data_IF_337510940637
#
_entry.id   IF_337510940637
#
_cell.length_a   1.000
_cell.length_b   1.000
_cell.length_c   1.000
_cell.angle_alpha   90.00
_cell.angle_beta   90.00
_cell.angle_gamma   90.00
#
_symmetry.space_group_name_H-M   'P 1'
#
loop_
_entity.id
_entity.type
_entity.pdbx_description
1 polymer ?
#
# COMPACT_ATOMS: atom_id res chain seq x y z
N UNK A 1 1.80 14.31 18.01
CA UNK A 1 0.28 13.29 18.29
C UNK A 1 0.44 12.35 19.37
N UNK A 2 -0.74 12.46 20.02
CA UNK A 2 -0.51 11.78 21.10
C UNK A 2 -1.09 10.39 20.96
N UNK A 3 -1.12 9.42 20.98
CA UNK A 3 -1.01 7.84 20.70
C UNK A 3 -0.67 7.29 21.97
N UNK A 4 -1.43 6.29 22.36
CA UNK A 4 -1.50 5.46 23.65
C UNK A 4 -0.81 4.04 23.50
N UNK A 5 -0.28 3.66 22.15
CA UNK A 5 0.70 2.81 22.11
C UNK A 5 2.34 3.31 21.55
N UNK A 6 2.91 2.53 21.73
CA UNK A 6 4.83 2.70 21.49
C UNK A 6 4.77 2.07 19.64
N UNK A 7 5.91 2.81 19.11
CA UNK A 7 6.69 2.28 17.76
C UNK A 7 6.93 1.07 17.75
N UNK A 8 7.55 0.68 19.40
CA UNK A 8 7.83 -0.94 19.94
C UNK A 8 6.45 -1.57 19.50
N UNK A 9 5.29 -1.74 20.20
CA UNK A 9 4.12 -2.50 20.13
C UNK A 9 4.12 -2.42 18.74
N UNK A 10 3.61 -0.86 17.86
CA UNK A 10 2.85 -1.16 16.49
C UNK A 10 4.24 -1.91 15.43
N UNK A 11 5.34 -2.07 15.88
CA UNK A 11 6.06 -2.91 15.11
C UNK A 11 5.97 -4.72 15.06
N UNK A 12 5.43 -5.21 16.43
CA UNK A 12 5.35 -6.55 17.18
C UNK A 12 3.61 -6.62 16.63
N UNK A 13 2.82 -5.71 17.15
CA UNK A 13 2.05 -6.12 16.43
C UNK A 13 1.95 -6.88 14.95
N UNK A 14 2.63 -5.62 14.08
CA UNK A 14 2.64 -6.09 12.27
C UNK A 14 3.32 -7.18 11.91
N UNK A 15 4.57 -7.40 13.00
CA UNK A 15 4.94 -8.50 12.88
C UNK A 15 3.97 -9.95 13.10
N UNK A 16 3.50 -10.18 13.92
CA UNK A 16 2.71 -11.06 14.22
C UNK A 16 1.34 -11.06 13.15
N UNK A 17 0.87 -10.08 13.03
CA UNK A 17 0.01 -10.39 12.02
C UNK A 17 0.73 -11.07 10.95
N UNK A 18 1.66 -10.66 10.25
CA UNK A 18 2.20 -11.38 9.00
C UNK A 18 2.53 -12.84 9.07
N UNK A 19 3.15 -13.12 10.88
CA UNK A 19 3.37 -14.14 11.17
C UNK A 19 2.16 -15.44 11.01
N UNK A 20 0.64 -14.99 11.38
CA UNK A 20 0.00 -15.70 12.26
C UNK A 20 -0.73 -15.56 10.85
N UNK A 21 -1.06 -14.65 9.98
CA UNK A 21 -1.61 -14.48 8.22
C UNK A 21 -0.48 -13.88 7.38
N UNK A 22 -0.22 -15.36 6.52
CA UNK A 22 0.97 -15.32 5.64
C UNK A 22 0.13 -14.70 4.29
N UNK A 23 1.10 -13.94 3.87
CA UNK A 23 0.69 -13.54 2.50
C UNK A 23 -0.26 -12.05 2.62
N UNK A 24 -0.74 -12.00 4.03
CA UNK A 24 -1.77 -10.82 3.95
C UNK A 24 -0.64 -9.69 3.55
N UNK A 25 -1.63 -8.24 2.92
CA UNK A 25 -1.68 -6.99 2.99
C UNK A 25 -1.76 -6.05 3.87
N UNK A 26 -0.45 -5.32 4.70
CA UNK A 26 -0.89 -4.64 5.81
C UNK A 26 -0.62 -3.40 5.32
N UNK A 27 -1.47 -2.44 5.58
CA UNK A 27 -1.35 -1.17 5.04
C UNK A 27 -1.24 -0.02 6.25
N UNK A 28 -0.40 0.83 6.10
CA UNK A 28 -0.57 1.75 7.30
C UNK A 28 -0.76 3.60 6.70
N UNK A 29 -1.79 4.33 7.14
CA UNK A 29 -1.67 5.79 7.50
C UNK A 29 -0.44 6.59 7.36
N UNK A 30 0.16 7.08 7.02
CA UNK A 30 1.26 8.09 7.67
C UNK A 30 1.43 9.45 7.26
N UNK A 31 0.98 10.21 7.94
CA UNK A 31 0.65 11.87 8.43
C UNK A 31 2.68 12.22 8.50
N UNK A 32 3.25 13.18 7.65
CA UNK A 32 3.99 13.93 7.36
C UNK A 32 3.77 15.43 7.78
N UNK A 33 4.94 15.38 8.89
CA UNK A 33 4.68 17.62 8.67
C UNK A 33 3.67 18.01 9.65
N UNK A 34 3.79 17.07 10.63
CA UNK A 34 3.33 17.30 11.81
C UNK A 34 3.76 18.26 12.60
N UNK A 35 3.65 19.23 13.34
CA UNK A 35 4.14 21.01 13.94
C UNK A 35 5.10 20.19 14.90
N UNK A 36 6.62 20.28 14.74
CA UNK A 36 7.61 19.93 15.95
C UNK A 36 8.28 18.39 15.29
N UNK A 37 7.76 18.35 13.94
CA UNK A 37 8.39 16.45 13.37
C UNK A 37 9.11 17.46 12.27
N UNK A 38 10.88 17.41 13.15
CA UNK A 38 12.06 17.26 13.01
C UNK A 38 12.43 16.57 12.02
N UNK A 39 13.99 16.20 11.26
CA UNK A 39 14.75 15.46 10.18
C UNK A 39 14.82 14.37 11.41
N UNK A 40 14.91 14.36 12.57
CA UNK A 40 15.02 13.14 13.58
C UNK A 40 13.62 12.10 13.76
N UNK A 41 12.27 12.93 13.51
CA UNK A 41 11.39 12.15 13.72
C UNK A 41 11.12 11.82 12.67
N UNK A 42 11.37 12.42 11.42
CA UNK A 42 10.93 11.91 9.98
C UNK A 42 12.02 10.59 9.60
N UNK A 43 13.43 10.94 10.01
CA UNK A 43 13.77 9.39 10.05
C UNK A 43 13.76 8.26 10.58
N UNK A 44 13.32 8.32 11.82
CA UNK A 44 12.73 7.16 12.80
C UNK A 44 11.70 6.91 11.56
N UNK A 45 10.25 7.24 11.21
CA UNK A 45 9.39 7.46 10.78
C UNK A 45 10.13 6.38 9.24
N UNK A 46 10.62 6.78 8.42
CA UNK A 46 11.43 6.23 7.46
C UNK A 46 12.07 4.37 7.69
N UNK A 47 12.70 4.34 8.61
CA UNK A 47 13.58 3.48 9.24
C UNK A 47 13.14 2.55 10.07
N UNK A 48 11.35 2.91 10.64
CA UNK A 48 10.26 1.94 11.28
C UNK A 48 9.56 1.09 9.92
N UNK A 49 9.73 2.12 8.64
CA UNK A 49 8.98 1.66 7.93
C UNK A 49 9.37 0.65 7.22
N UNK A 50 10.47 1.12 6.77
CA UNK A 50 11.82 0.15 5.57
C UNK A 50 11.82 -1.01 6.39
N UNK A 51 11.93 -1.55 7.84
CA UNK A 51 12.14 -2.23 8.89
C UNK A 51 11.11 -2.87 9.16
N UNK A 52 9.77 -2.41 9.10
CA UNK A 52 8.03 -3.35 9.28
C UNK A 52 8.15 -4.35 7.97
N UNK A 53 7.26 -5.37 8.07
CA UNK A 53 6.36 -5.90 7.34
C UNK A 53 4.87 -4.69 6.49
N UNK A 54 5.24 -3.63 6.64
CA UNK A 54 4.23 -2.94 6.04
C UNK A 54 4.24 -3.04 4.06
N UNK A 55 3.33 -3.32 3.60
CA UNK A 55 3.22 -3.63 2.00
C UNK A 55 2.70 -2.06 1.94
N UNK A 56 1.86 -1.60 2.05
CA UNK A 56 0.91 -0.46 1.63
C UNK A 56 1.32 0.70 2.24
N UNK A 57 1.54 2.27 1.76
CA UNK A 57 1.45 3.09 2.71
C UNK A 57 0.17 4.29 1.83
N UNK A 58 -0.40 4.96 2.82
CA UNK A 58 -1.46 6.11 2.31
C UNK A 58 -0.72 7.45 3.01
N UNK A 59 0.23 8.05 2.01
CA UNK A 59 0.34 8.89 2.86
C UNK A 59 0.30 10.16 1.99
N UNK A 60 0.04 10.88 3.45
CA UNK A 60 -0.26 12.35 3.63
C UNK A 60 0.30 13.36 4.52
N UNK A 61 0.31 14.76 3.60
CA UNK A 61 0.71 16.32 4.49
C UNK A 61 -0.31 16.26 5.41
N UNK A 62 0.31 17.03 6.70
CA UNK A 62 -0.71 17.48 7.86
C UNK A 62 -1.18 18.70 7.32
N UNK A 63 -2.06 18.93 7.51
CA UNK A 63 -3.24 20.56 7.07
C UNK A 63 -3.41 20.73 8.70
N UNK A 64 -3.30 22.09 8.58
CA UNK A 64 -4.28 22.66 9.60
C UNK A 64 -5.49 22.83 9.49
N UNK A 65 -6.08 22.38 10.78
CA UNK A 65 -7.86 22.41 10.43
C UNK A 65 -8.49 22.96 12.19
N UNK A 66 -9.23 24.52 11.26
CA UNK A 66 -9.37 25.25 12.47
C UNK A 66 -10.29 24.75 14.06
N UNK A 67 -9.93 25.18 14.66
CA UNK A 67 -10.22 24.61 16.22
C UNK A 67 -9.54 23.49 16.89
N UNK A 68 -8.78 23.05 16.37
CA UNK A 68 -7.52 21.50 16.93
C UNK A 68 -6.02 22.42 17.19
N UNK A 69 -5.63 22.07 18.69
CA UNK A 69 -4.67 22.63 19.28
C UNK A 69 -2.98 22.44 18.41
N UNK A 70 -3.18 21.32 17.12
CA UNK A 70 -1.84 20.98 16.21
C UNK A 70 -1.99 22.17 15.19
N UNK A 71 -3.49 23.36 14.86
CA UNK A 71 -3.29 24.12 14.12
C UNK A 71 -2.90 25.20 14.75
N UNK A 72 -2.43 25.49 15.86
CA UNK A 72 -1.60 26.79 17.05
C UNK A 72 -0.39 26.27 17.19
N UNK A 73 -0.04 25.31 17.07
CA UNK A 73 1.31 24.91 17.70
C UNK A 73 1.97 25.42 16.65
N UNK A 74 3.28 25.65 17.35
CA UNK A 74 4.97 26.35 16.78
C UNK A 74 5.43 25.20 16.07
N UNK A 75 6.20 25.74 15.35
CA UNK A 75 7.16 24.69 14.63
C UNK A 75 6.44 24.16 12.97
N UNK A 76 5.46 24.75 12.70
CA UNK A 76 4.93 24.49 11.30
C UNK A 76 5.90 24.12 10.12
N UNK A 77 5.76 22.48 10.00
CA UNK A 77 6.50 22.78 8.90
C UNK A 77 6.58 23.32 7.34
N UNK A 78 7.24 23.85 6.89
CA UNK A 78 7.28 24.25 5.66
C UNK A 78 6.50 23.63 4.25
N UNK A 79 5.65 23.87 3.28
CA UNK A 79 4.81 22.93 2.62
C UNK A 79 6.06 22.17 1.56
N UNK A 80 7.74 23.47 0.91
CA UNK A 80 8.44 22.58 0.59
C UNK A 80 8.82 21.22 1.54
N UNK A 81 9.20 21.00 2.79
CA UNK A 81 9.50 20.01 3.33
C UNK A 81 8.87 19.00 3.18
N UNK A 82 7.56 19.03 3.69
CA UNK A 82 6.23 18.11 3.43
C UNK A 82 5.97 17.39 2.19
N UNK A 83 6.50 18.13 0.60
CA UNK A 83 6.57 17.80 -0.11
C UNK A 83 7.70 17.06 0.00
N UNK A 84 8.93 16.95 0.21
CA UNK A 84 10.02 15.99 -0.08
C UNK A 84 9.95 15.12 0.64
N UNK A 85 9.31 14.80 2.07
CA UNK A 85 9.22 13.79 2.95
C UNK A 85 8.02 13.29 2.05
N UNK A 86 7.05 13.63 2.35
CA UNK A 86 5.70 12.45 0.80
C UNK A 86 6.11 12.33 -0.15
N UNK A 87 7.45 12.64 -0.72
CA UNK A 87 7.89 11.97 -1.86
C UNK A 87 8.71 10.55 -1.83
N UNK A 88 9.63 11.05 -0.88
CA UNK A 88 10.41 9.92 -0.02
C UNK A 88 9.70 8.64 0.46
N UNK A 89 8.71 8.86 1.14
CA UNK A 89 7.52 8.17 1.63
C UNK A 89 6.79 7.29 0.53
N UNK A 90 6.35 7.89 0.03
CA UNK A 90 5.33 7.52 -1.28
C UNK A 90 6.73 6.46 -2.48
N UNK A 91 7.92 6.55 -2.30
CA UNK A 91 8.69 6.14 -3.26
C UNK A 91 9.39 4.75 -2.39
N UNK A 92 9.43 5.08 -1.12
CA UNK A 92 9.60 3.31 -0.47
C UNK A 92 8.13 2.54 -0.23
N UNK A 93 6.88 3.56 -0.08
CA UNK A 93 5.76 2.30 0.04
C UNK A 93 5.73 1.70 -1.25
N UNK A 94 5.65 2.57 -2.57
CA UNK A 94 5.78 1.82 -3.93
C UNK A 94 6.85 0.41 -4.20
N UNK A 95 8.08 0.71 -3.61
CA UNK A 95 9.37 -0.26 -3.39
C UNK A 95 8.69 -1.55 -2.57
N UNK A 96 7.83 -1.47 -1.47
CA UNK A 96 7.52 -1.99 -0.80
C UNK A 96 6.26 -2.86 -1.27
N UNK A 97 5.09 -2.22 -1.73
CA UNK A 97 4.03 -2.73 -2.60
C UNK A 97 4.74 -3.86 -3.89
N UNK A 98 5.66 -3.32 -4.32
CA UNK A 98 6.37 -3.86 -5.48
C UNK A 98 6.89 -5.65 -4.44
N UNK A 99 7.50 -5.22 -4.05
CA UNK A 99 8.19 -6.54 -3.66
C UNK A 99 7.32 -7.32 -2.64
N UNK A 100 5.90 -6.90 -2.13
CA UNK A 100 5.17 -8.09 -1.96
C UNK A 100 4.22 -8.68 -2.65
N UNK A 101 4.04 -7.94 -3.93
CA UNK A 101 3.35 -8.30 -5.21
C UNK A 101 4.53 -9.84 -6.02
N UNK A 102 5.67 -9.11 -6.01
CA UNK A 102 6.86 -10.18 -6.67
C UNK A 102 6.55 -11.36 -5.54
N UNK A 103 6.15 -11.25 -4.82
CA UNK A 103 6.51 -12.49 -3.87
C UNK A 103 5.38 -13.64 -4.41
N UNK A 104 4.33 -13.41 -5.16
CA UNK A 104 3.37 -14.33 -5.32
C UNK A 104 3.42 -14.50 -7.13
N UNK A 105 4.89 -13.94 -7.79
CA UNK A 105 5.41 -14.28 -9.12
C UNK A 105 5.29 -16.06 -9.14
N UNK A 106 4.39 -16.10 -10.71
CA UNK A 106 4.10 -18.41 -10.39
C UNK A 106 3.27 -18.55 -9.90
N UNK A 107 2.83 -17.72 -8.76
CA UNK A 107 1.53 -18.27 -7.89
C UNK A 107 -0.16 -18.28 -8.53
N UNK A 108 -0.48 -18.82 -8.16
CA UNK A 108 -2.17 -19.24 -8.31
C UNK A 108 -2.71 -18.47 -7.40
N UNK A 109 -3.90 -17.28 -7.73
CA UNK A 109 -4.89 -16.44 -6.76
C UNK A 109 -6.00 -16.48 -7.31
N UNK A 110 -6.97 -16.58 -6.39
CA UNK A 110 -8.49 -16.04 -6.42
C UNK A 110 -8.21 -14.48 -6.86
N UNK A 111 -8.96 -13.88 -7.82
CA UNK A 111 -9.50 -12.70 -8.83
C UNK A 111 -10.48 -12.00 -8.96
N UNK A 112 -11.76 -11.36 -7.86
CA UNK A 112 -12.14 -10.95 -8.34
C UNK A 112 -12.58 -9.93 -9.50
N UNK A 113 -13.08 -9.68 -10.30
CA UNK A 113 -12.95 -9.33 -12.18
C UNK A 113 -13.68 -8.00 -11.23
N UNK A 114 -13.67 -7.02 -11.56
CA UNK A 114 -13.89 -5.91 -11.70
C UNK A 114 -14.98 -5.29 -12.87
N UNK A 115 -16.11 -4.60 -12.62
CA UNK A 115 -16.70 -3.97 -13.44
C UNK A 115 -16.05 -3.57 -14.83
N UNK A 116 -15.27 -2.53 -14.71
CA UNK A 116 -14.75 -1.86 -15.23
C UNK A 116 -13.19 -2.23 -15.64
N UNK A 117 -12.97 -2.61 -16.90
CA UNK A 117 -11.75 -2.94 -17.19
C UNK A 117 -10.49 -1.69 -17.44
N UNK A 118 -9.36 -2.94 -17.30
CA UNK A 118 -7.78 -1.28 -17.44
C UNK A 118 -8.48 -0.42 -18.64
N UNK A 119 -8.15 0.73 -18.54
CA UNK A 119 -8.66 2.29 -19.40
C UNK A 119 -7.94 1.92 -20.76
N UNK A 120 -6.48 1.61 -20.36
CA UNK A 120 -5.37 1.84 -21.33
C UNK A 120 -5.65 0.74 -22.32
N UNK A 121 -5.64 -0.88 -21.87
CA UNK A 121 -5.77 -2.22 -22.72
C UNK A 121 -6.84 -2.84 -23.01
N UNK A 122 -7.79 -2.41 -22.39
CA UNK A 122 -9.45 -2.69 -22.06
C UNK A 122 -9.21 -3.91 -21.92
N UNK A 123 -8.02 -4.69 -21.03
CA UNK A 123 -8.11 -6.32 -20.06
C UNK A 123 -9.23 -5.99 -19.26
N UNK A 124 -9.44 -6.74 -19.09
CA UNK A 124 -10.59 -6.85 -17.31
C UNK A 124 -9.52 -6.84 -16.31
N UNK A 125 -9.66 -6.40 -15.14
CA UNK A 125 -8.99 -5.79 -14.14
C UNK A 125 -9.79 -6.46 -12.82
N UNK A 126 -9.21 -6.80 -12.04
CA UNK A 126 -9.72 -7.73 -10.72
C UNK A 126 -8.44 -7.39 -9.63
N UNK A 127 -9.44 -8.29 -8.59
CA UNK A 127 -8.65 -7.26 -7.02
C UNK A 127 -8.81 -9.05 -6.27
N UNK A 128 -7.47 -9.65 -5.95
CA UNK A 128 -7.12 -10.39 -4.98
C UNK A 128 -7.54 -10.40 -3.52
N UNK A 129 -7.89 -11.46 -2.57
CA UNK A 129 -7.88 -11.75 -0.74
C UNK A 129 -7.06 -10.44 -0.68
N UNK A 130 -5.97 -10.33 -0.75
CA UNK A 130 -5.15 -9.69 -0.34
C UNK A 130 -5.32 -8.63 -1.16
N UNK A 131 -6.14 -7.73 -1.45
CA UNK A 131 -5.94 -6.15 -2.38
C UNK A 131 -4.26 -6.14 -3.56
N UNK A 132 -4.20 -7.67 -4.16
CA UNK A 132 -3.32 -7.28 -5.37
C UNK A 132 -4.30 -6.65 -6.18
N UNK A 133 -4.45 -6.25 -7.16
CA UNK A 133 -4.82 -5.49 -8.32
C UNK A 133 -4.07 -6.16 -9.66
N UNK A 134 -5.07 -6.61 -10.31
CA UNK A 134 -4.51 -7.86 -11.25
C UNK A 134 -4.97 -7.46 -12.84
N UNK A 135 -4.05 -7.20 -13.80
CA UNK A 135 -5.32 -7.16 -15.04
C UNK A 135 -4.82 -8.54 -15.62
N UNK A 136 -5.96 -9.36 -15.78
CA UNK A 136 -5.99 -10.91 -16.04
C UNK A 136 -6.10 -10.88 -18.18
N UNK A 137 -5.02 -11.57 -18.85
CA UNK A 137 -5.65 -12.31 -19.46
C UNK A 137 -5.88 -13.32 -20.04
N UNK A 138 -6.87 -13.79 -20.63
CA UNK A 138 -7.46 -14.68 -21.41
C UNK A 138 -9.28 -14.86 -20.60
N UNK A 139 -9.25 -13.91 -19.56
CA UNK A 139 -10.53 -13.59 -18.84
C UNK A 139 -11.48 -12.72 -19.60
N UNK A 140 -12.60 -12.99 -19.38
CA UNK A 140 -13.83 -12.18 -20.09
C UNK A 140 -14.67 -11.19 -19.41
N UNK A 141 -14.82 -10.17 -19.76
CA UNK A 141 -15.48 -8.93 -19.16
C UNK A 141 -17.17 -9.26 -18.48
N UNK A 142 -17.67 -10.27 -19.51
CA UNK A 142 -18.74 -11.11 -19.11
C UNK A 142 -18.16 -11.64 -17.57
N UNK A 143 -17.05 -11.89 -17.30
CA UNK A 143 -17.04 -12.78 -15.69
C UNK A 143 -16.94 -11.47 -14.43
N UNK A 144 -17.16 -10.46 -14.53
CA UNK A 144 -17.26 -8.95 -13.70
C UNK A 144 -18.13 -9.85 -12.43
N UNK A 145 -17.87 -9.17 -11.06
CA UNK A 145 -18.15 -9.93 -10.04
C UNK A 145 -18.03 -11.24 -9.71
N UNK A 146 -16.89 -12.12 -10.85
CA UNK A 146 -17.19 -13.51 -10.38
C UNK A 146 -15.24 -13.49 -9.80
N UNK A 147 -15.70 -14.52 -8.92
CA UNK A 147 -14.12 -15.01 -8.57
C UNK A 147 -13.36 -16.11 -9.51
N UNK A 148 -12.17 -15.60 -10.33
CA UNK A 148 -11.43 -16.77 -10.65
C UNK A 148 -9.97 -17.03 -10.47
N UNK A 149 -9.92 -18.08 -10.68
CA UNK A 149 -8.47 -18.44 -10.41
C UNK A 149 -7.37 -18.03 -11.59
N UNK A 150 -6.41 -17.16 -11.26
CA UNK A 150 -5.44 -16.44 -11.84
C UNK A 150 -4.02 -16.70 -11.74
N UNK A 151 -3.07 -17.49 -12.37
CA UNK A 151 -1.60 -17.59 -12.38
C UNK A 151 -1.24 -16.09 -12.62
N UNK A 152 -0.36 -15.69 -11.37
CA UNK A 152 0.42 -14.41 -11.19
C UNK A 152 1.57 -14.44 -12.89
N UNK A 153 1.47 -13.78 -13.74
CA UNK A 153 2.56 -13.73 -14.52
C UNK A 153 3.69 -12.62 -14.48
N UNK A 154 3.62 -11.94 -14.52
CA UNK A 154 4.41 -10.88 -14.28
C UNK A 154 4.21 -9.36 -13.66
N UNK A 155 5.23 -9.32 -12.36
CA UNK A 155 5.00 -8.14 -11.90
C UNK A 155 6.12 -6.95 -12.19
N UNK A 156 5.63 -5.92 -12.57
CA UNK A 156 6.49 -5.17 -12.75
C UNK A 156 6.27 -3.72 -11.87
N UNK A 157 6.93 -2.67 -11.33
CA UNK A 157 6.73 -1.63 -10.38
C UNK A 157 5.14 -0.86 -10.47
N UNK A 158 4.34 -0.91 -11.51
CA UNK A 158 3.12 -0.52 -11.89
C UNK A 158 1.96 -1.34 -11.48
N UNK A 159 2.35 -2.53 -12.49
CA UNK A 159 1.29 -3.34 -12.52
C UNK A 159 1.77 -4.48 -12.02
N UNK A 160 0.52 -5.60 -12.14
CA UNK A 160 0.65 -7.14 -11.83
C UNK A 160 -0.02 -8.15 -13.40
N UNK A 161 0.57 -8.79 -13.56
CA UNK A 161 -0.35 -9.19 -15.14
C UNK A 161 -0.92 -10.52 -14.70
N UNK A 162 -2.31 -11.23 -14.66
CA UNK A 162 -2.06 -12.71 -14.63
C UNK A 162 -2.92 -13.04 -15.59
N UNK A 163 -2.70 -14.58 -15.76
CA UNK A 163 -3.51 -15.31 -16.72
C UNK A 163 -4.36 -16.62 -16.30
N UNK A 164 -5.99 -16.09 -16.71
CA UNK A 164 -7.02 -17.28 -16.30
C UNK A 164 -6.14 -18.56 -16.31
N UNK A 165 -6.66 -19.20 -15.41
CA UNK A 165 -6.13 -21.16 -15.22
C UNK A 165 -7.13 -21.58 -15.21
N UNK A 166 -8.52 -21.18 -15.56
CA UNK A 166 -9.23 -21.82 -15.61
C UNK A 166 -10.01 -22.32 -16.80
N UNK A 167 -10.54 -23.92 -17.28
CA UNK A 167 -11.01 -24.28 -18.13
C UNK A 167 -12.21 -23.51 -18.54
N UNK A 168 -13.01 -23.72 -19.52
CA UNK A 168 -13.64 -22.86 -20.68
C UNK A 168 -14.78 -23.93 -20.60
#
# INVERSE_FOLDING_TARGET
>A
MKRDYTSRFYVELVEDITRTVPGTALGADVMIGFPGEGDGEFNNTVRLIENSPLTHLHVFSYSPRPGTPAATMPEQAPEQVKKERSSVLRALGRKKNFHFRRAFLGSELNVVIEDKPDRETDSPTGLTDNYIRVKVSGAQQSQSGKEIPVRIAEVTENETIGVFSGNY
#
